data_IF_529694006115
#
_entry.id   IF_529694006115
#
_cell.length_a   1.000
_cell.length_b   1.000
_cell.length_c   1.000
_cell.angle_alpha   90.00
_cell.angle_beta   90.00
_cell.angle_gamma   90.00
#
_symmetry.space_group_name_H-M   'P 1'
#
loop_
_entity.id
_entity.type
_entity.pdbx_description
1 polymer ?
#
# COMPACT_ATOMS: atom_id res chain seq x y z
N UNK A 1 -32.55 -21.14 26.33
CA UNK A 1 -31.53 -21.39 24.94
C UNK A 1 -30.98 -20.19 24.91
N UNK A 2 -29.84 -20.07 25.21
CA UNK A 2 -28.94 -19.37 24.63
C UNK A 2 -28.43 -19.66 23.41
N UNK A 3 -29.08 -18.63 22.33
CA UNK A 3 -28.50 -19.01 21.10
C UNK A 3 -26.60 -17.87 20.81
N UNK A 4 -25.79 -19.04 20.51
CA UNK A 4 -24.84 -18.69 20.56
C UNK A 4 -24.87 -17.71 19.06
N UNK A 5 -24.46 -16.07 19.19
CA UNK A 5 -23.64 -15.46 18.08
C UNK A 5 -22.43 -16.25 17.39
N UNK A 6 -22.28 -16.78 16.47
CA UNK A 6 -21.31 -16.80 15.59
C UNK A 6 -20.56 -15.78 15.24
N UNK A 7 -19.87 -15.04 15.74
CA UNK A 7 -19.29 -14.03 15.08
C UNK A 7 -18.59 -14.63 14.21
N UNK A 8 -19.21 -14.01 13.00
CA UNK A 8 -18.14 -14.42 11.51
C UNK A 8 -17.14 -13.48 11.55
N UNK A 9 -15.84 -13.66 11.70
CA UNK A 9 -14.79 -13.19 12.00
C UNK A 9 -13.95 -12.94 10.61
N UNK A 10 -14.42 -12.15 9.85
CA UNK A 10 -14.02 -12.02 8.23
C UNK A 10 -12.77 -12.34 8.11
N UNK A 11 -12.14 -12.75 7.37
CA UNK A 11 -10.89 -12.97 7.13
C UNK A 11 -11.10 -11.77 5.98
N UNK A 12 -9.45 -11.37 5.96
CA UNK A 12 -8.43 -10.73 5.60
C UNK A 12 -8.94 -11.04 3.82
N UNK A 13 -8.92 -10.19 3.08
CA UNK A 13 -9.22 -10.29 1.41
C UNK A 13 -7.72 -10.40 1.04
N UNK A 14 -8.28 -11.89 -0.19
CA UNK A 14 -7.03 -11.94 -0.74
C UNK A 14 -6.94 -11.26 -2.34
N UNK A 15 -5.17 -11.39 -1.77
CA UNK A 15 -4.73 -10.36 -2.75
C UNK A 15 -4.46 -10.94 -3.85
N UNK A 16 -4.46 -9.69 -5.01
CA UNK A 16 -4.37 -10.37 -6.61
C UNK A 16 -3.42 -9.27 -7.08
N UNK A 17 -2.18 -10.19 -7.66
CA UNK A 17 -0.79 -9.57 -7.72
C UNK A 17 -0.77 -8.74 -8.98
N UNK A 18 -1.67 -8.82 -10.00
CA UNK A 18 -2.11 -8.19 -11.35
C UNK A 18 -2.49 -6.94 -10.90
N UNK A 19 -3.65 -7.12 -9.75
CA UNK A 19 -4.63 -5.52 -9.67
C UNK A 19 -4.04 -5.08 -9.05
N UNK A 20 -2.75 -5.44 -7.84
CA UNK A 20 -1.88 -4.66 -7.19
C UNK A 20 -0.88 -4.15 -8.40
N UNK A 21 0.28 -4.37 -9.11
CA UNK A 21 0.71 -3.99 -10.30
C UNK A 21 -0.07 -3.05 -11.05
N UNK A 22 -1.31 -2.84 -10.94
CA UNK A 22 -1.74 -1.83 -11.61
C UNK A 22 -1.93 -0.36 -10.82
N UNK A 23 -2.17 -0.64 -9.57
CA UNK A 23 -2.72 0.27 -8.18
C UNK A 23 -1.11 0.75 -8.41
N UNK A 24 0.05 -0.09 -8.40
CA UNK A 24 1.66 0.41 -8.21
C UNK A 24 2.13 1.45 -8.79
N UNK A 25 1.87 1.22 -10.24
CA UNK A 25 2.04 1.78 -11.00
C UNK A 25 1.17 3.34 -11.67
N UNK A 26 -0.29 3.19 -10.48
CA UNK A 26 -1.08 4.49 -11.11
C UNK A 26 -0.63 5.67 -10.73
N UNK A 27 -0.71 6.72 -11.24
CA UNK A 27 -0.32 7.70 -10.75
C UNK A 27 -1.50 8.28 -10.42
N UNK A 28 -2.74 8.00 -10.09
CA UNK A 28 -4.01 8.57 -10.07
C UNK A 28 -4.70 7.38 -8.18
N UNK A 29 -4.02 6.45 -8.42
CA UNK A 29 -4.54 5.37 -7.13
C UNK A 29 -3.28 4.89 -6.74
N UNK A 30 -2.67 4.44 -5.68
CA UNK A 30 -1.78 3.94 -5.06
C UNK A 30 -0.66 5.07 -4.93
N UNK A 31 -0.30 5.80 -5.82
CA UNK A 31 0.82 6.98 -5.70
C UNK A 31 2.11 6.29 -5.77
N UNK A 32 2.35 5.13 -6.04
CA UNK A 32 3.98 4.61 -5.56
C UNK A 32 4.77 5.15 -6.50
N UNK A 33 4.78 4.95 -7.48
CA UNK A 33 5.45 5.17 -9.07
C UNK A 33 5.80 7.00 -8.65
N UNK A 34 5.07 7.61 -7.94
CA UNK A 34 5.43 9.13 -7.82
C UNK A 34 6.63 9.36 -7.19
N UNK A 35 7.21 7.99 -5.94
CA UNK A 35 8.31 8.73 -5.28
C UNK A 35 9.45 7.53 -5.70
N UNK A 36 8.75 6.19 -6.18
CA UNK A 36 9.57 4.93 -6.23
C UNK A 36 9.82 4.38 -7.68
N UNK A 37 10.68 4.22 -7.76
CA UNK A 37 11.38 3.37 -8.98
C UNK A 37 10.72 2.11 -9.30
N UNK A 38 10.10 1.47 -9.83
CA UNK A 38 9.75 -0.20 -10.23
C UNK A 38 10.08 -0.67 -11.38
N UNK A 39 10.43 -1.82 -11.42
CA UNK A 39 10.70 -2.53 -12.38
C UNK A 39 9.40 -2.51 -13.52
N UNK A 40 10.04 -2.39 -14.95
CA UNK A 40 9.19 -2.73 -16.33
C UNK A 40 8.39 -0.95 -16.53
N UNK A 41 8.92 -0.19 -15.36
CA UNK A 41 8.52 1.47 -15.28
C UNK A 41 9.95 2.29 -15.99
N UNK A 42 9.92 2.99 -17.26
CA UNK A 42 10.59 4.23 -17.56
C UNK A 42 11.59 4.81 -16.22
N UNK A 43 12.72 5.00 -16.23
CA UNK A 43 12.91 5.99 -15.00
C UNK A 43 12.11 7.33 -15.35
N UNK A 44 12.18 7.49 -16.48
CA UNK A 44 11.50 9.51 -16.73
C UNK A 44 10.53 9.37 -16.00
N UNK A 45 9.15 7.69 -15.68
CA UNK A 45 8.09 8.24 -15.25
C UNK A 45 8.17 7.61 -13.82
N UNK A 46 9.38 7.50 -13.11
CA UNK A 46 9.13 7.09 -11.80
C UNK A 46 10.07 8.12 -11.13
N UNK A 47 9.03 8.71 -9.52
CA UNK A 47 10.27 9.26 -8.99
C UNK A 47 11.33 8.42 -8.16
N UNK A 48 11.73 9.28 -7.70
CA UNK A 48 13.00 9.14 -6.98
C UNK A 48 13.04 9.06 -5.47
N UNK A 49 12.51 9.79 -5.11
CA UNK A 49 11.95 10.27 -3.40
C UNK A 49 12.04 8.96 -2.44
N UNK A 50 11.90 7.57 -2.71
CA UNK A 50 11.40 6.85 -2.43
C UNK A 50 13.00 5.15 -2.85
N UNK A 51 13.15 4.45 -2.14
CA UNK A 51 13.97 3.86 -2.72
C UNK A 51 13.20 3.05 -3.94
N UNK A 52 14.07 2.29 -4.48
CA UNK A 52 13.91 1.38 -6.03
C UNK A 52 13.09 0.29 -5.29
N UNK A 53 12.31 -0.01 -5.59
CA UNK A 53 11.19 -0.98 -5.40
C UNK A 53 11.61 -2.40 -6.00
N UNK A 54 12.63 -2.66 -6.66
CA UNK A 54 13.19 -3.95 -7.27
C UNK A 54 13.78 -4.75 -6.30
N UNK A 55 13.53 -5.85 -6.25
CA UNK A 55 13.69 -6.98 -5.28
C UNK A 55 13.22 -6.99 -3.86
N UNK A 56 12.19 -6.21 -3.64
CA UNK A 56 11.75 -5.18 -2.30
C UNK A 56 10.68 -6.93 -1.72
N UNK A 57 10.31 -7.33 -2.40
CA UNK A 57 9.96 -9.11 -2.09
C UNK A 57 10.89 -9.95 -1.11
N UNK A 58 12.24 -9.58 -1.89
CA UNK A 58 13.14 -10.53 -1.23
C UNK A 58 13.94 -9.67 -0.10
N UNK A 59 13.64 -9.05 0.16
CA UNK A 59 14.29 -8.26 1.23
C UNK A 59 13.38 -7.96 2.59
N UNK A 60 12.13 -8.02 2.44
CA UNK A 60 10.71 -8.11 3.48
C UNK A 60 10.06 -9.05 3.35
N UNK A 61 9.70 -9.59 4.53
CA UNK A 61 8.12 -10.23 4.29
C UNK A 61 7.13 -9.72 4.06
N UNK A 62 6.08 -10.72 3.90
CA UNK A 62 3.94 -9.43 3.91
C UNK A 62 4.01 -8.57 5.39
N UNK A 63 4.36 -9.18 5.78
CA UNK A 63 4.13 -8.60 7.61
C UNK A 63 4.90 -7.50 7.37
N UNK A 64 5.96 -7.58 7.30
CA UNK A 64 6.90 -6.48 7.47
C UNK A 64 6.88 -5.37 5.95
N UNK A 65 6.48 -5.50 4.50
CA UNK A 65 5.88 -4.65 3.63
C UNK A 65 4.41 -4.52 4.36
N UNK A 66 4.05 -4.67 5.34
CA UNK A 66 2.25 -4.48 5.45
C UNK A 66 2.51 -3.11 6.46
N UNK A 67 3.61 -3.78 7.83
CA UNK A 67 3.77 -2.33 8.96
C UNK A 67 4.07 -1.46 7.75
N UNK A 68 5.11 -1.20 7.16
CA UNK A 68 5.79 -0.24 6.08
C UNK A 68 4.54 0.78 5.59
N UNK A 69 3.59 0.22 4.75
CA UNK A 69 2.57 0.51 4.21
C UNK A 69 1.59 1.24 4.90
N UNK A 70 1.52 0.85 6.27
CA UNK A 70 0.61 1.02 7.20
C UNK A 70 0.62 2.19 7.70
N UNK A 71 1.67 1.99 8.41
CA UNK A 71 2.87 3.15 9.48
C UNK A 71 4.16 3.32 9.19
N UNK A 72 4.54 4.07 7.88
CA UNK A 72 5.62 3.81 7.68
C UNK A 72 6.41 5.14 8.27
N UNK A 73 6.15 5.75 9.29
CA UNK A 73 6.44 6.60 10.06
C UNK A 73 6.93 6.18 11.44
N UNK A 74 6.71 4.51 11.72
CA UNK A 74 7.57 3.61 12.46
C UNK A 74 8.83 3.51 12.64
N UNK A 75 9.03 3.60 10.63
CA UNK A 75 10.53 3.10 10.13
C UNK A 75 11.63 4.38 10.25
N UNK A 76 10.71 5.10 9.59
CA UNK A 76 11.10 6.45 9.44
C UNK A 76 10.33 7.69 9.67
N UNK A 77 10.49 8.57 11.25
CA UNK A 77 9.62 9.54 11.72
C UNK A 77 9.44 10.63 10.47
N UNK A 78 10.34 11.35 10.09
CA UNK A 78 10.62 11.95 9.31
C UNK A 78 9.85 11.41 7.40
N UNK A 79 9.34 10.67 7.42
CA UNK A 79 8.92 10.21 6.35
C UNK A 79 8.14 10.98 5.42
N UNK A 80 8.32 11.05 3.93
CA UNK A 80 7.25 11.59 3.09
C UNK A 80 5.98 11.00 2.63
N UNK A 81 6.50 9.31 3.03
CA UNK A 81 5.23 8.55 2.64
C UNK A 81 4.35 8.21 3.35
N UNK A 82 3.23 8.35 2.60
CA UNK A 82 1.99 8.52 3.09
C UNK A 82 1.64 7.26 3.87
N UNK A 83 0.60 6.81 5.12
CA UNK A 83 0.11 5.40 5.21
C UNK A 83 -1.00 5.55 3.91
N UNK A 84 -1.16 3.69 3.87
CA UNK A 84 -2.08 3.53 2.93
C UNK A 84 -3.21 3.42 3.70
N UNK A 85 -3.45 3.44 4.93
CA UNK A 85 -4.64 3.53 5.74
C UNK A 85 -5.44 4.56 6.72
N UNK A 86 -4.52 5.13 6.09
CA UNK A 86 -4.67 6.36 7.45
C UNK A 86 -5.62 7.30 7.00
N UNK A 87 -7.06 7.61 7.60
CA UNK A 87 -8.19 8.29 6.71
C UNK A 87 -8.23 9.87 7.41
N UNK A 88 -7.35 10.19 8.44
CA UNK A 88 -6.98 11.62 9.27
C UNK A 88 -5.44 11.72 9.38
N UNK A 89 -5.39 13.01 10.09
CA UNK A 89 -3.90 13.97 9.91
C UNK A 89 -3.53 14.02 9.03
N UNK A 90 -4.11 14.07 7.74
CA UNK A 90 -3.82 15.03 6.27
C UNK A 90 -4.14 16.60 6.73
N UNK A 91 -3.27 17.70 6.25
CA UNK A 91 -3.48 18.48 5.63
C UNK A 91 -3.61 19.08 3.98
N UNK A 92 -4.45 19.88 3.76
CA UNK A 92 -4.70 20.38 2.22
C UNK A 92 -5.06 19.01 1.52
N UNK A 93 -6.14 18.19 2.13
CA UNK A 93 -6.82 16.96 1.14
C UNK A 93 -8.03 17.58 0.12
N UNK A 94 -7.23 17.10 -0.57
CA UNK A 94 -8.78 17.64 -2.16
C UNK A 94 -10.10 17.03 -1.46
N UNK A 95 -11.19 17.81 -1.55
CA UNK A 95 -12.63 17.83 -0.81
C UNK A 95 -13.33 16.24 -1.36
N UNK A 96 -13.12 15.78 -2.32
CA UNK A 96 -13.31 14.61 -2.90
C UNK A 96 -12.82 13.68 -2.11
N UNK A 97 -11.47 13.48 -1.61
CA UNK A 97 -10.47 12.66 -0.44
C UNK A 97 -10.08 12.32 0.73
N UNK A 98 -11.23 13.61 1.42
CA UNK A 98 -11.82 13.76 2.78
C UNK A 98 -12.18 12.37 3.34
N UNK A 99 -11.78 12.13 4.50
CA UNK A 99 -11.60 10.91 5.12
C UNK A 99 -11.57 9.67 4.43
N UNK A 100 -11.23 9.22 3.38
CA UNK A 100 -10.84 8.50 2.61
C UNK A 100 -9.61 7.86 2.81
N UNK A 101 -9.47 6.42 2.68
CA UNK A 101 -7.66 5.94 2.96
C UNK A 101 -7.48 6.32 1.31
N UNK A 102 -6.16 6.23 1.24
CA UNK A 102 -5.40 6.02 0.25
C UNK A 102 -5.62 4.41 -0.68
N UNK A 103 -5.47 3.68 -0.13
CA UNK A 103 -5.83 2.13 -0.70
C UNK A 103 -7.11 1.61 0.84
N UNK A 104 -7.73 1.25 -0.66
CA UNK A 104 -9.07 0.33 0.36
C UNK A 104 -8.31 -1.08 0.98
N UNK A 105 -8.73 -1.79 1.72
CA UNK A 105 -8.50 -2.70 2.45
C UNK A 105 -8.38 -4.06 0.85
N UNK A 106 -8.63 -3.67 0.49
CA UNK A 106 -8.72 -4.79 -0.91
C UNK A 106 -7.36 -4.44 -1.50
N UNK A 107 -7.61 -3.15 -1.68
CA UNK A 107 -6.24 -2.78 -2.70
C UNK A 107 -4.78 -2.67 -1.75
N UNK A 108 -5.05 -2.97 -0.85
CA UNK A 108 -3.85 -3.00 0.64
C UNK A 108 -3.81 -4.75 0.18
N UNK A 109 -3.97 -5.16 0.23
CA UNK A 109 -4.22 -6.66 0.09
C UNK A 109 -3.42 -7.29 -1.70
N UNK A 110 -3.64 -6.48 -2.96
CA UNK A 110 -3.57 -6.43 -3.77
C UNK A 110 -2.04 -5.79 -4.06
N UNK A 111 -1.86 -5.05 -3.63
CA UNK A 111 -0.64 -4.38 -3.69
C UNK A 111 0.66 -5.13 -2.82
N UNK A 112 0.33 -5.81 -1.78
CA UNK A 112 1.06 -6.39 -0.99
C UNK A 112 1.21 -7.86 -1.68
N UNK A 113 0.22 -8.19 -2.24
CA UNK A 113 0.34 -9.69 -3.23
C UNK A 113 1.15 -9.47 -4.18
N UNK A 114 1.18 -8.17 -5.09
CA UNK A 114 2.66 -8.34 -6.36
C UNK A 114 3.97 -7.51 -5.85
N UNK A 115 3.84 -6.74 -4.28
CA UNK A 115 5.46 -6.58 -3.91
C UNK A 115 5.81 -7.70 -3.51
N UNK A 116 4.77 -8.96 -2.83
CA UNK A 116 5.86 -9.74 -2.81
C UNK A 116 6.52 -10.74 -3.94
N UNK A 117 6.26 -10.51 -5.32
CA UNK A 117 6.46 -11.16 -6.23
C UNK A 117 7.76 -10.54 -6.74
N UNK A 118 8.30 -8.96 -6.10
CA UNK A 118 9.37 -8.47 -7.05
C UNK A 118 10.70 -8.82 -5.63
N UNK A 119 11.03 -10.26 -6.31
CA UNK A 119 12.35 -10.93 -5.80
C UNK A 119 13.81 -10.17 -6.16
#
# INVERSE_FOLDING_TARGET
MLAAALLAGGAAPVGDPQRGAEIVRSRSSGLCVLCHALPGVPAVHAGTLGPDLAGVGARYSSDQLRARLVAPERFNPDTLMPSATRRDGFTRVAPGRASLPLLSAQQLEDVLSHLETLK
#
